data_IF_295506893449
#
_entry.id   IF_295506893449
#
_cell.length_a   1.000
_cell.length_b   1.000
_cell.length_c   1.000
_cell.angle_alpha   90.00
_cell.angle_beta   90.00
_cell.angle_gamma   90.00
#
_symmetry.space_group_name_H-M   'P 1'
#
loop_
_entity.id
_entity.type
_entity.pdbx_description
1 polymer ?
#
# COMPACT_ATOMS: atom_id res chain seq x y z
N UNK A 1 -1.04 -20.19 -4.06
CA UNK A 1 -1.23 -18.96 -3.43
C UNK A 1 -2.87 -18.81 -2.83
N UNK A 2 -3.64 -19.54 -3.13
CA UNK A 2 -4.69 -19.39 -2.61
C UNK A 2 -5.17 -19.77 -0.80
N UNK A 3 -4.00 -20.67 -0.65
CA UNK A 3 -4.10 -21.10 0.77
C UNK A 3 -4.15 -19.18 2.10
N UNK A 4 -3.05 -18.61 1.36
CA UNK A 4 -2.73 -17.24 2.04
C UNK A 4 -4.10 -16.00 1.55
N UNK A 5 -4.47 -16.21 0.65
CA UNK A 5 -5.64 -15.32 0.20
C UNK A 5 -6.70 -15.04 1.26
N UNK A 6 -7.62 -15.71 2.33
CA UNK A 6 -7.65 -15.45 3.16
C UNK A 6 -7.39 -14.69 4.74
N UNK A 7 -6.11 -14.99 4.56
CA UNK A 7 -5.33 -14.09 5.90
C UNK A 7 -4.72 -12.76 5.03
N UNK A 8 -4.56 -12.65 3.24
CA UNK A 8 -4.46 -11.35 3.19
C UNK A 8 -5.63 -10.63 3.00
N UNK A 9 -7.04 -10.76 3.15
CA UNK A 9 -8.26 -10.53 2.64
C UNK A 9 -8.89 -9.84 4.44
N UNK A 10 -8.39 -10.77 5.16
CA UNK A 10 -8.36 -10.10 6.75
C UNK A 10 -7.86 -9.11 7.27
N UNK A 11 -6.27 -9.14 6.82
CA UNK A 11 -5.30 -8.11 7.06
C UNK A 11 -5.95 -6.70 6.55
N UNK A 12 -6.30 -6.61 5.00
CA UNK A 12 -6.27 -5.68 4.48
C UNK A 12 -8.32 -4.82 5.02
N UNK A 13 -8.58 -5.76 5.56
CA UNK A 13 -10.00 -5.41 6.39
C UNK A 13 -9.61 -4.64 7.90
N UNK A 14 -9.10 -5.76 8.39
CA UNK A 14 -8.35 -4.97 9.60
C UNK A 14 -7.68 -3.46 9.48
N UNK A 15 -6.82 -3.29 8.94
CA UNK A 15 -5.86 -2.20 8.03
C UNK A 15 -7.56 -0.81 7.64
N UNK A 16 -8.21 -1.37 7.20
CA UNK A 16 -9.20 0.09 6.52
C UNK A 16 -9.84 -0.04 7.95
N UNK A 17 -9.86 -0.80 8.86
CA UNK A 17 -11.18 -0.26 10.01
C UNK A 17 -9.96 0.52 10.98
N UNK A 18 -8.76 0.97 10.86
CA UNK A 18 -7.59 1.40 11.76
C UNK A 18 -8.63 2.81 11.74
N UNK A 19 -8.40 3.94 12.95
CA UNK A 19 -8.57 5.47 12.23
C UNK A 19 -7.68 6.13 12.19
N UNK A 20 -6.41 5.40 12.79
CA UNK A 20 -4.87 6.02 12.18
C UNK A 20 -4.16 5.35 11.27
N UNK A 21 -3.50 5.79 9.86
CA UNK A 21 -2.66 4.75 9.19
C UNK A 21 -1.50 6.08 8.89
N UNK A 22 -0.22 5.63 8.77
CA UNK A 22 0.67 6.08 7.94
C UNK A 22 1.20 5.04 6.92
N UNK A 23 1.24 6.25 5.62
CA UNK A 23 1.34 5.39 4.53
C UNK A 23 2.44 5.99 3.68
N UNK A 24 3.48 5.05 3.01
CA UNK A 24 4.59 4.99 2.50
C UNK A 24 4.87 4.20 1.33
N UNK A 25 5.37 4.56 0.24
CA UNK A 25 6.27 3.87 -0.77
C UNK A 25 7.49 4.07 -1.14
N UNK A 26 7.98 2.64 -1.02
CA UNK A 26 9.64 1.99 -1.22
C UNK A 26 10.01 1.28 -2.50
N UNK A 27 10.48 1.54 -2.86
CA UNK A 27 11.02 1.11 -4.16
C UNK A 27 11.92 0.29 -4.29
N UNK A 28 11.85 -1.01 -4.95
CA UNK A 28 12.49 -2.29 -4.95
C UNK A 28 12.79 -2.59 -6.18
N UNK A 29 13.95 -3.15 -6.36
CA UNK A 29 14.36 -3.96 -7.93
C UNK A 29 13.89 -5.56 -7.53
N UNK A 30 13.41 -5.75 -8.93
CA UNK A 30 12.65 -6.85 -9.13
C UNK A 30 13.18 -7.63 -10.79
N UNK A 31 13.62 -8.93 -10.34
CA UNK A 31 14.20 -9.23 -11.16
C UNK A 31 13.00 -9.38 -12.88
N UNK A 32 13.44 -8.93 -13.70
CA UNK A 32 13.00 -9.32 -14.95
C UNK A 32 13.00 -10.64 -14.95
N UNK A 33 12.08 -11.87 -15.83
CA UNK A 33 11.80 -13.08 -15.56
C UNK A 33 12.16 -13.18 -17.08
N UNK A 34 11.51 -11.91 -17.94
CA UNK A 34 11.39 -12.53 -19.35
C UNK A 34 13.05 -11.53 -19.82
N UNK A 35 13.45 -11.32 -19.26
CA UNK A 35 15.10 -10.63 -19.52
C UNK A 35 16.49 -10.90 -18.54
N UNK A 36 17.47 -11.89 -18.78
CA UNK A 36 18.55 -12.30 -17.73
C UNK A 36 19.22 -10.65 -17.70
N UNK A 37 19.43 -10.92 -16.27
CA UNK A 37 20.30 -10.00 -15.64
C UNK A 37 19.58 -8.39 -15.91
N UNK A 38 18.14 -8.45 -16.15
CA UNK A 38 17.84 -7.13 -15.97
C UNK A 38 16.66 -7.31 -14.72
N UNK A 39 16.64 -5.80 -14.15
CA UNK A 39 15.29 -6.01 -13.16
C UNK A 39 14.90 -5.06 -13.67
N UNK A 40 13.30 -4.76 -13.10
CA UNK A 40 12.58 -3.50 -13.05
C UNK A 40 12.02 -2.66 -11.77
N UNK A 41 11.83 -1.70 -11.79
CA UNK A 41 11.59 -0.88 -10.52
C UNK A 41 10.28 -1.52 -9.96
N UNK A 42 10.26 -1.95 -9.00
CA UNK A 42 8.98 -2.28 -8.54
C UNK A 42 8.88 -0.92 -7.26
N UNK A 43 7.38 -1.13 -6.43
CA UNK A 43 7.00 -0.26 -5.28
C UNK A 43 6.40 -1.22 -4.27
N UNK A 44 6.65 -1.20 -3.17
CA UNK A 44 6.09 -1.25 -2.11
C UNK A 44 5.23 -0.48 -1.59
N UNK A 45 3.52 -0.25 -1.47
CA UNK A 45 3.16 0.45 -0.27
C UNK A 45 2.80 -0.57 0.78
N UNK A 46 3.27 0.22 1.92
CA UNK A 46 3.42 0.12 3.47
C UNK A 46 2.20 0.73 3.71
N UNK A 47 0.98 0.10 4.42
CA UNK A 47 0.25 0.65 5.41
C UNK A 47 0.33 0.16 6.85
N UNK A 48 1.15 1.26 7.83
CA UNK A 48 0.91 1.11 9.04
C UNK A 48 0.02 1.55 9.92
N UNK A 49 -0.49 0.59 10.78
CA UNK A 49 -1.65 1.08 11.78
C UNK A 49 -0.32 0.83 13.42
N UNK A 50 -0.23 2.37 13.72
CA UNK A 50 1.05 2.37 14.55
C UNK A 50 0.31 1.77 15.96
N UNK A 51 -0.84 2.27 16.08
CA UNK A 51 -1.86 2.42 17.63
C UNK A 51 -2.01 0.20 18.02
N UNK A 52 -2.37 -0.22 17.03
CA UNK A 52 -2.70 -1.41 16.35
C UNK A 52 -1.74 -2.51 16.50
N UNK A 53 -0.55 -1.86 15.91
CA UNK A 53 0.86 -2.60 15.84
C UNK A 53 0.30 -3.14 14.22
N UNK A 54 -0.58 -3.11 13.38
CA UNK A 54 -1.06 -3.70 12.29
C UNK A 54 0.01 -2.87 11.10
N UNK A 55 0.51 -4.10 10.18
CA UNK A 55 1.76 -3.24 8.83
C UNK A 55 0.91 -4.55 7.52
N UNK A 56 0.72 -3.57 6.60
CA UNK A 56 0.54 -4.08 5.48
C UNK A 56 1.13 -3.93 4.28
N UNK A 57 2.13 -4.73 3.94
CA UNK A 57 2.60 -4.73 2.33
C UNK A 57 1.93 -4.80 1.14
N UNK A 58 1.47 -4.18 0.03
CA UNK A 58 1.05 -4.28 -1.24
C UNK A 58 2.07 -4.15 -2.20
N UNK A 59 2.45 -4.86 -3.13
CA UNK A 59 3.21 -5.36 -3.99
C UNK A 59 2.79 -4.09 -5.18
N UNK A 60 3.48 -3.12 -6.27
CA UNK A 60 3.13 -2.77 -7.63
C UNK A 60 4.35 -2.78 -8.37
N UNK A 61 4.41 -3.17 -9.50
CA UNK A 61 5.19 -2.82 -10.53
C UNK A 61 5.18 -1.40 -11.08
N UNK A 62 3.76 -0.79 -10.73
CA UNK A 62 4.09 1.21 -10.93
C UNK A 62 4.01 1.76 -9.60
N UNK A 63 4.61 2.97 -9.66
CA UNK A 63 4.37 4.23 -8.59
C UNK A 63 3.11 5.00 -8.74
N UNK A 64 2.16 3.85 -9.66
CA UNK A 64 0.88 5.04 -9.69
C UNK A 64 0.00 4.64 -8.42
N UNK A 65 -0.45 6.39 -7.68
CA UNK A 65 -1.41 5.95 -6.81
C UNK A 65 -2.92 5.12 -7.21
N UNK A 66 -2.96 4.27 -8.06
CA UNK A 66 -3.64 3.14 -8.64
C UNK A 66 -3.70 1.42 -7.55
N UNK A 67 -2.12 1.45 -6.88
CA UNK A 67 -2.10 0.47 -6.79
C UNK A 67 -2.56 0.89 -4.63
N UNK A 68 -2.57 1.91 -4.32
CA UNK A 68 -2.89 2.83 -3.10
C UNK A 68 -4.57 2.58 -2.98
N UNK A 69 -5.04 3.33 -4.00
CA UNK A 69 -6.80 3.37 -4.64
C UNK A 69 -7.84 1.91 -3.86
N UNK A 70 -7.32 1.01 -4.05
CA UNK A 70 -8.07 -0.21 -3.33
C UNK A 70 -7.99 -0.14 -2.01
N UNK A 71 -6.94 0.09 -1.76
CA UNK A 71 -6.63 -0.48 0.50
C UNK A 71 -7.07 1.19 1.09
N UNK A 72 -6.98 2.52 0.28
CA UNK A 72 -7.69 3.56 0.76
C UNK A 72 -9.03 3.74 0.41
N UNK A 73 -9.71 3.05 -0.51
CA UNK A 73 -10.92 3.54 -0.69
C UNK A 73 -12.08 3.14 0.45
N UNK A 74 -12.58 3.91 0.70
CA UNK A 74 -13.76 4.16 1.69
C UNK A 74 -12.98 4.73 3.35
N UNK A 75 -11.54 4.11 3.43
CA UNK A 75 -10.51 4.81 4.95
C UNK A 75 -11.61 5.93 5.40
N UNK A 76 -11.85 5.99 6.49
CA UNK A 76 -11.99 6.83 7.69
C UNK A 76 -11.34 7.27 8.70
N UNK A 77 -10.65 8.38 8.57
CA UNK A 77 -9.36 8.56 9.47
C UNK A 77 -8.30 9.40 9.48
N UNK A 78 -7.79 9.47 9.96
CA UNK A 78 -6.46 10.05 9.89
C UNK A 78 -5.25 9.34 9.33
N UNK A 79 -5.17 10.29 7.83
CA UNK A 79 -3.75 9.50 6.77
C UNK A 79 -2.58 10.44 6.92
N UNK A 80 -1.61 9.62 7.12
CA UNK A 80 -0.14 10.45 7.39
C UNK A 80 0.24 9.79 6.44
N UNK A 81 1.28 10.89 5.79
CA UNK A 81 1.86 10.43 4.20
C UNK A 81 3.29 11.51 4.14
N UNK A 82 4.48 10.95 3.16
CA UNK A 82 5.50 11.56 3.23
C UNK A 82 5.01 12.96 2.24
N UNK A 83 4.13 13.32 1.87
CA UNK A 83 3.58 14.83 1.11
C UNK A 83 3.80 14.27 -0.46
N UNK A 84 3.92 13.05 -1.41
CA UNK A 84 3.69 12.81 -2.26
C UNK A 84 2.49 13.44 -3.23
N UNK A 85 2.30 13.93 -4.04
CA UNK A 85 1.65 14.61 -4.86
C UNK A 85 0.13 13.96 -5.61
N UNK A 86 0.87 12.05 -5.22
CA UNK A 86 -0.45 11.47 -5.88
C UNK A 86 -1.35 11.10 -4.35
N UNK A 87 -0.82 11.73 -2.95
CA UNK A 87 -1.82 11.83 -2.02
C UNK A 87 -3.05 12.92 -1.85
N UNK A 88 -2.68 14.32 -2.69
CA UNK A 88 -3.36 15.09 -2.61
C UNK A 88 -5.12 14.96 -2.90
N UNK A 89 -5.34 13.88 -3.44
CA UNK A 89 -6.69 13.52 -3.71
C UNK A 89 -7.31 12.62 -2.94
N UNK A 90 -6.66 12.48 -1.76
CA UNK A 90 -7.49 11.94 -0.48
C UNK A 90 -7.39 13.35 0.47
N UNK A 91 -6.56 13.74 0.38
CA UNK A 91 -6.36 15.29 1.75
C UNK A 91 -7.71 16.06 1.79
N UNK A 92 -8.55 15.93 0.30
CA UNK A 92 -9.36 17.11 -0.27
C UNK A 92 -11.05 16.47 -0.14
N UNK A 93 -11.09 15.36 0.64
CA UNK A 93 -12.16 14.28 1.30
C UNK A 93 -12.41 14.77 2.54
N UNK A 94 -12.10 15.34 2.75
CA UNK A 94 -12.53 15.94 4.65
C UNK A 94 -13.73 16.46 4.76
#
# INVERSE_FOLDING_TARGET
>A
MDALKPLYEKLLLDIKNEGYLQVDETTIKVLDEKKKDKSHLGYYWVYHAPISKLVMFNYSPTRSGSAALPVLENFKGYLQTDGYSGYKAYGAKS
#
